data_IF_181994289833
#
_entry.id   IF_181994289833
#
_cell.length_a   1.000
_cell.length_b   1.000
_cell.length_c   1.000
_cell.angle_alpha   90.00
_cell.angle_beta   90.00
_cell.angle_gamma   90.00
#
_symmetry.space_group_name_H-M   'P 1'
#
loop_
_entity.id
_entity.type
_entity.pdbx_description
1 polymer ?
#
# COMPACT_ATOMS: atom_id res chain seq x y z
N UNK A 1 12.30 -4.15 -14.93
CA UNK A 1 12.84 -4.04 -13.85
C UNK A 1 13.90 -3.63 -13.70
N UNK A 2 14.21 -2.87 -12.64
CA UNK A 2 15.74 -2.20 -13.15
C UNK A 2 16.49 -3.24 -12.18
N UNK A 3 17.93 -3.68 -12.73
CA UNK A 3 18.86 -4.89 -12.21
C UNK A 3 19.21 -4.46 -11.20
N UNK A 4 19.58 -5.37 -9.99
CA UNK A 4 20.16 -5.57 -9.14
C UNK A 4 19.41 -4.38 -7.86
N UNK A 5 18.31 -3.89 -8.17
CA UNK A 5 17.61 -3.20 -7.43
C UNK A 5 16.98 -3.87 -6.59
N UNK A 6 16.64 -3.55 -5.12
CA UNK A 6 15.94 -3.63 -4.12
C UNK A 6 14.58 -5.08 -4.79
N UNK A 7 14.19 -3.50 -5.57
CA UNK A 7 12.93 -4.61 -6.59
C UNK A 7 13.09 -6.20 -7.02
N UNK A 8 14.54 -5.60 -7.71
CA UNK A 8 15.04 -7.23 -8.35
C UNK A 8 15.14 -8.29 -7.34
N UNK A 9 15.90 -7.84 -6.10
CA UNK A 9 16.12 -8.69 -5.31
C UNK A 9 14.33 -9.79 -4.69
N UNK A 10 13.67 -8.31 -4.65
CA UNK A 10 12.61 -8.88 -4.22
C UNK A 10 12.03 -9.71 -5.03
N UNK A 11 11.60 -9.76 -5.85
CA UNK A 11 11.47 -10.59 -7.54
C UNK A 11 12.08 -11.98 -7.72
N UNK A 12 13.60 -11.81 -7.44
CA UNK A 12 14.50 -13.06 -7.43
C UNK A 12 14.14 -13.85 -6.19
N UNK A 13 14.02 -13.38 -4.78
CA UNK A 13 13.05 -14.23 -4.05
C UNK A 13 11.97 -15.22 -4.29
N UNK A 14 10.93 -14.13 -4.56
CA UNK A 14 9.68 -14.44 -4.80
C UNK A 14 9.48 -16.06 -5.71
N UNK A 15 10.46 -15.23 -6.68
CA UNK A 15 10.83 -16.41 -8.21
C UNK A 15 11.11 -17.70 -7.52
N UNK A 16 12.06 -17.66 -7.07
CA UNK A 16 13.01 -18.53 -6.63
C UNK A 16 12.00 -19.68 -5.48
N UNK A 17 11.09 -19.04 -4.92
CA UNK A 17 10.05 -19.58 -4.22
C UNK A 17 8.87 -20.16 -5.27
N UNK A 18 8.81 -19.57 -5.65
CA UNK A 18 8.05 -20.22 -7.57
C UNK A 18 8.70 -21.38 -8.20
N UNK A 19 9.83 -21.30 -7.89
CA UNK A 19 10.28 -22.27 -8.73
C UNK A 19 10.40 -23.89 -7.73
N UNK A 20 10.13 -23.19 -6.72
CA UNK A 20 10.22 -24.35 -5.38
C UNK A 20 9.29 -25.03 -5.32
N UNK A 21 7.68 -24.45 -5.00
CA UNK A 21 6.83 -24.78 -5.48
C UNK A 21 6.15 -25.41 -6.35
N UNK A 22 6.91 -25.46 -7.88
CA UNK A 22 6.38 -25.84 -9.22
C UNK A 22 7.27 -27.36 -9.06
N UNK A 23 8.79 -27.72 -8.22
CA UNK A 23 9.03 -28.40 -8.33
C UNK A 23 9.19 -29.56 -7.19
N UNK A 24 8.39 -29.32 -6.16
CA UNK A 24 7.44 -29.57 -4.81
C UNK A 24 6.41 -29.44 -4.68
N UNK A 25 5.85 -29.97 -5.18
CA UNK A 25 3.96 -29.88 -5.07
C UNK A 25 3.64 -29.65 -3.48
N UNK A 26 4.12 -30.01 -2.50
CA UNK A 26 3.80 -30.42 -1.11
C UNK A 26 3.79 -28.69 -0.90
N UNK A 27 5.24 -27.88 -1.48
CA UNK A 27 4.82 -26.26 -0.67
C UNK A 27 4.14 -25.15 -1.19
N UNK A 28 2.70 -25.88 -2.29
CA UNK A 28 1.95 -25.44 -2.58
C UNK A 28 0.54 -25.50 -1.24
N UNK A 29 0.30 -26.56 -0.49
CA UNK A 29 -0.26 -26.37 0.83
C UNK A 29 0.24 -25.43 1.70
N UNK A 30 1.63 -24.53 1.26
CA UNK A 30 1.98 -23.45 2.19
C UNK A 30 1.13 -22.20 1.62
N UNK A 31 2.00 -22.08 0.64
CA UNK A 31 1.52 -20.97 -0.35
C UNK A 31 1.67 -21.43 -2.14
N UNK A 32 0.35 -20.63 -2.64
CA UNK A 32 0.64 -20.88 -3.95
C UNK A 32 0.10 -19.76 -4.52
N UNK A 33 1.33 -19.36 -5.75
CA UNK A 33 1.36 -18.05 -6.18
C UNK A 33 -0.04 -17.79 -7.37
N UNK A 34 -0.64 -19.45 -7.72
CA UNK A 34 -1.84 -19.17 -8.76
C UNK A 34 -1.15 -18.57 -10.35
N UNK A 35 -0.02 -18.81 -10.51
CA UNK A 35 1.01 -18.38 -11.69
C UNK A 35 1.11 -18.97 -12.77
N UNK A 36 -0.31 -19.96 -13.37
CA UNK A 36 0.25 -21.25 -14.49
C UNK A 36 1.18 -20.34 -15.72
N UNK A 37 0.47 -19.09 -16.32
CA UNK A 37 0.76 -18.85 -17.16
C UNK A 37 2.25 -18.81 -17.51
N UNK A 38 3.41 -18.88 -16.62
CA UNK A 38 4.93 -18.75 -16.05
C UNK A 38 5.27 -19.86 -16.22
N UNK A 39 4.54 -20.86 -15.90
CA UNK A 39 5.30 -22.70 -15.62
C UNK A 39 6.39 -22.60 -16.82
N UNK A 40 6.22 -22.10 -18.01
CA UNK A 40 7.20 -22.54 -19.27
C UNK A 40 8.67 -21.62 -19.25
N UNK A 41 9.11 -21.13 -17.67
CA UNK A 41 10.05 -20.93 -17.27
C UNK A 41 10.51 -21.86 -16.31
N UNK A 42 11.44 -22.60 -17.08
CA UNK A 42 12.12 -23.88 -15.92
C UNK A 42 13.64 -23.67 -15.29
N UNK A 43 14.08 -22.35 -15.64
CA UNK A 43 15.44 -22.32 -15.34
C UNK A 43 15.74 -21.49 -13.88
N UNK A 44 16.91 -22.12 -13.00
CA UNK A 44 16.29 -20.56 -11.83
C UNK A 44 17.70 -19.33 -12.37
N UNK A 45 18.09 -20.01 -13.52
CA UNK A 45 19.22 -18.73 -13.60
C UNK A 45 18.12 -17.53 -14.46
N UNK A 46 17.07 -18.20 -15.74
CA UNK A 46 16.00 -17.25 -16.02
C UNK A 46 15.46 -16.62 -14.67
N UNK A 47 15.11 -17.05 -13.67
CA UNK A 47 14.04 -16.41 -12.68
C UNK A 47 14.93 -15.54 -11.87
N UNK A 48 15.87 -15.66 -11.80
CA UNK A 48 16.99 -15.04 -10.80
C UNK A 48 17.83 -13.41 -12.16
N UNK A 49 17.56 -13.93 -13.36
CA UNK A 49 18.61 -13.08 -13.92
C UNK A 49 16.89 -11.52 -14.14
N UNK A 50 17.97 -10.59 -14.27
CA UNK A 50 16.79 -9.31 -14.62
C UNK A 50 16.48 -9.20 -15.79
N UNK A 51 16.99 -10.05 -16.47
CA UNK A 51 16.40 -10.31 -18.30
C UNK A 51 15.63 -11.38 -18.31
N UNK A 52 15.19 -12.09 -17.52
CA UNK A 52 14.70 -13.31 -17.73
C UNK A 52 12.65 -13.07 -18.34
N UNK A 53 12.36 -14.00 -18.27
CA UNK A 53 10.79 -13.37 -18.75
C UNK A 53 9.86 -13.36 -18.04
N UNK A 54 10.11 -13.57 -16.81
CA UNK A 54 8.93 -13.17 -15.44
C UNK A 54 9.68 -11.79 -15.23
N UNK A 55 10.86 -11.49 -14.99
CA UNK A 55 11.28 -10.11 -14.69
C UNK A 55 11.30 -9.02 -15.30
N UNK A 56 11.35 -8.92 -16.58
CA UNK A 56 10.95 -8.20 -18.21
C UNK A 56 9.47 -7.79 -18.08
N UNK A 57 8.44 -8.87 -18.04
CA UNK A 57 6.89 -8.90 -18.30
C UNK A 57 6.59 -7.49 -17.14
N UNK A 58 5.51 -6.96 -17.50
CA UNK A 58 4.91 -6.16 -17.20
C UNK A 58 3.60 -6.42 -16.94
N UNK A 59 3.31 -7.76 -17.16
CA UNK A 59 2.21 -8.87 -16.36
C UNK A 59 2.64 -9.13 -15.27
N UNK A 60 2.49 -8.25 -13.98
CA UNK A 60 3.08 -9.09 -12.60
C UNK A 60 2.66 -7.56 -11.65
N UNK A 61 1.96 -8.10 -11.23
CA UNK A 61 1.96 -7.14 -9.54
C UNK A 61 3.11 -6.24 -9.37
N UNK A 62 4.04 -6.63 -8.96
CA UNK A 62 5.06 -5.25 -8.71
C UNK A 62 5.82 -4.53 -9.86
N UNK A 63 4.82 -4.67 -11.08
CA UNK A 63 4.85 -3.80 -12.05
C UNK A 63 3.84 -2.48 -11.82
N UNK A 64 2.85 -3.15 -11.62
CA UNK A 64 1.56 -2.35 -11.58
C UNK A 64 1.26 -2.09 -10.12
N UNK A 65 1.97 -2.26 -8.97
CA UNK A 65 1.99 -1.48 -7.73
C UNK A 65 2.72 -0.15 -7.97
N UNK A 66 3.75 -0.18 -8.99
CA UNK A 66 4.61 1.03 -9.69
C UNK A 66 3.30 2.43 -9.59
N UNK A 67 3.48 3.77 -8.73
CA UNK A 67 3.02 4.77 -8.72
C UNK A 67 2.57 5.61 -9.84
N UNK A 68 3.62 5.61 -10.86
CA UNK A 68 3.03 5.66 -12.35
C UNK A 68 2.49 4.97 -13.06
N UNK A 69 2.29 3.91 -12.84
CA UNK A 69 1.85 2.77 -14.09
C UNK A 69 0.18 2.84 -13.22
N UNK A 70 0.60 2.94 -11.09
CA UNK A 70 -1.26 2.69 -10.98
C UNK A 70 -2.21 4.19 -11.35
N UNK A 71 -1.36 5.76 -11.17
CA UNK A 71 -1.50 6.66 -11.82
C UNK A 71 -1.88 6.69 -13.44
N UNK A 72 -1.69 6.17 -14.58
CA UNK A 72 -1.75 5.75 -15.63
C UNK A 72 -3.75 4.69 -15.75
N UNK A 73 -3.02 4.04 -14.84
CA UNK A 73 -4.45 2.75 -14.90
C UNK A 73 -5.87 3.68 -14.29
N UNK A 74 -5.64 4.61 -13.21
CA UNK A 74 -6.27 5.41 -12.13
C UNK A 74 -7.19 6.02 -13.60
N UNK A 75 -6.46 7.09 -14.44
CA UNK A 75 -6.51 7.49 -15.51
C UNK A 75 -8.13 6.64 -16.66
N UNK A 76 -8.01 5.27 -16.28
CA UNK A 76 -8.95 4.79 -17.42
C UNK A 76 -10.04 4.48 -16.42
N UNK A 77 -10.33 4.48 -15.13
CA UNK A 77 -11.52 4.37 -14.97
C UNK A 77 -12.78 5.27 -14.82
N UNK A 78 -13.66 4.31 -15.24
CA UNK A 78 -14.93 4.78 -15.66
C UNK A 78 -16.49 4.02 -15.20
N UNK A 79 -17.33 5.37 -14.85
CA UNK A 79 -18.30 5.23 -14.27
C UNK A 79 -18.70 5.05 -12.75
N UNK A 80 -17.37 5.26 -12.04
CA UNK A 80 -17.84 5.40 -10.80
C UNK A 80 -18.34 6.55 -10.24
N UNK A 81 -19.27 7.15 -10.72
CA UNK A 81 -20.85 7.46 -10.54
C UNK A 81 -21.61 6.40 -9.85
N UNK A 82 -21.89 5.22 -10.15
CA UNK A 82 -22.43 4.38 -10.75
C UNK A 82 -22.86 3.13 -9.28
N UNK A 83 -21.46 3.59 -9.01
CA UNK A 83 -21.04 2.53 -7.51
C UNK A 83 -20.58 3.33 -6.03
N UNK A 84 -20.83 2.29 -5.02
CA UNK A 84 -20.36 2.99 -3.71
C UNK A 84 -19.01 3.27 -3.53
N UNK A 85 -18.20 4.15 -3.22
CA UNK A 85 -16.68 3.70 -3.20
C UNK A 85 -16.37 3.90 -1.53
N UNK A 86 -15.86 3.01 -0.94
CA UNK A 86 -15.00 2.81 0.41
C UNK A 86 -13.63 2.60 0.34
N UNK A 87 -12.72 3.30 0.93
CA UNK A 87 -11.48 3.07 0.96
C UNK A 87 -11.10 3.01 2.58
N UNK A 88 -10.63 1.95 3.13
CA UNK A 88 -9.79 1.81 4.58
C UNK A 88 -8.89 2.17 4.33
N UNK A 89 -8.71 3.27 5.09
CA UNK A 89 -7.05 3.85 5.11
C UNK A 89 -6.60 3.48 6.58
N UNK A 90 -5.39 2.16 6.78
CA UNK A 90 -4.65 2.19 7.46
C UNK A 90 -3.55 3.51 7.93
N UNK A 91 -2.84 3.27 8.86
CA UNK A 91 -2.00 4.16 9.49
C UNK A 91 -0.40 3.66 9.80
N UNK A 92 0.67 5.03 10.02
CA UNK A 92 2.00 4.35 10.93
C UNK A 92 1.88 4.05 11.89
N UNK A 93 0.64 3.93 12.73
CA UNK A 93 0.55 3.57 14.19
C UNK A 93 0.75 2.43 14.22
N UNK A 94 2.29 2.50 15.80
CA UNK A 94 2.24 0.81 16.54
C UNK A 94 2.13 1.10 17.52
N UNK A 95 1.92 -0.13 18.50
CA UNK A 95 1.88 -0.27 19.49
C UNK A 95 3.39 -1.27 19.74
N UNK A 96 3.69 -0.82 20.79
CA UNK A 96 4.95 -1.79 21.36
C UNK A 96 4.52 -2.90 22.16
N UNK A 97 4.57 -4.32 21.51
CA UNK A 97 3.83 -5.78 22.45
C UNK A 97 5.04 -5.60 23.83
N UNK A 98 4.77 -4.59 24.58
CA UNK A 98 5.93 -4.49 26.10
C UNK A 98 5.63 -6.00 26.84
N UNK A 99 4.47 -7.03 26.66
CA UNK A 99 4.33 -8.45 27.61
C UNK A 99 5.20 -9.12 26.62
N UNK A 100 4.96 -9.26 25.70
CA UNK A 100 5.83 -10.44 24.63
C UNK A 100 7.31 -10.01 25.07
N UNK A 101 7.49 -8.78 24.90
CA UNK A 101 9.07 -8.44 24.74
C UNK A 101 9.39 -8.22 26.34
N UNK A 102 9.17 -8.27 27.24
CA UNK A 102 8.97 -8.63 28.58
C UNK A 102 8.93 -10.52 28.52
N UNK A 103 8.35 -11.29 28.56
CA UNK A 103 8.46 -12.65 28.57
C UNK A 103 9.31 -13.07 27.41
N UNK A 104 9.66 -12.86 26.01
CA UNK A 104 11.13 -12.82 25.53
C UNK A 104 12.55 -12.88 26.53
N UNK A 105 12.63 -11.62 27.51
CA UNK A 105 13.75 -11.22 28.26
C UNK A 105 13.37 -12.04 29.00
N UNK A 106 12.45 -12.23 29.64
CA UNK A 106 12.39 -13.25 30.78
C UNK A 106 12.87 -15.03 30.52
N UNK A 107 12.10 -15.32 29.37
CA UNK A 107 13.13 -16.90 28.59
C UNK A 107 14.22 -16.67 28.46
N UNK A 108 14.79 -15.59 27.79
CA UNK A 108 16.70 -15.15 27.74
C UNK A 108 17.34 -15.41 29.51
N UNK A 109 17.03 -14.76 29.84
CA UNK A 109 17.32 -14.30 31.57
C UNK A 109 17.36 -15.87 31.93
N UNK A 110 16.40 -16.71 32.15
CA UNK A 110 16.22 -18.14 32.59
C UNK A 110 17.20 -19.46 31.60
N UNK A 111 17.17 -18.77 30.33
CA UNK A 111 18.53 -19.87 29.67
C UNK A 111 19.62 -19.76 30.40
N UNK A 112 19.99 -17.86 30.10
CA UNK A 112 21.15 -17.97 30.12
C UNK A 112 21.78 -18.11 31.84
N UNK A 113 20.98 -18.30 32.78
CA UNK A 113 21.04 -18.86 34.43
C UNK A 113 20.94 -19.70 34.43
N UNK A 114 20.43 -20.83 33.60
CA UNK A 114 20.33 -22.16 33.35
C UNK A 114 21.78 -22.78 33.26
N UNK A 115 22.87 -22.19 31.89
CA UNK A 115 23.67 -22.10 31.38
C UNK A 115 24.74 -21.99 31.79
N UNK A 116 24.81 -21.17 32.61
CA UNK A 116 25.73 -20.61 33.95
C UNK A 116 25.77 -21.41 35.05
N UNK A 117 24.59 -21.82 35.80
CA UNK A 117 24.26 -22.69 36.17
C UNK A 117 24.72 -24.27 36.40
N UNK A 118 24.49 -24.86 35.58
CA UNK A 118 25.55 -25.59 34.54
C UNK A 118 27.11 -26.00 34.71
N UNK A 119 27.29 -24.75 34.31
CA UNK A 119 29.20 -24.79 34.06
C UNK A 119 29.61 -24.54 35.56
N UNK A 120 29.02 -23.81 36.39
CA UNK A 120 29.14 -23.64 37.47
C UNK A 120 28.66 -24.94 38.95
N UNK A 121 28.26 -25.49 38.06
CA UNK A 121 27.65 -26.84 39.11
C UNK A 121 26.91 -26.76 39.69
N UNK A 122 26.21 -25.78 40.02
CA UNK A 122 25.03 -25.40 40.25
C UNK A 122 23.59 -26.00 40.13
N UNK A 123 23.21 -27.02 40.19
CA UNK A 123 22.58 -28.24 38.97
C UNK A 123 20.96 -27.58 39.72
N UNK A 124 20.63 -27.45 41.23
CA UNK A 124 19.40 -27.22 41.48
C UNK A 124 18.88 -25.90 41.04
N UNK A 125 19.48 -25.06 40.94
CA UNK A 125 19.38 -23.55 40.07
C UNK A 125 19.21 -23.79 38.44
N UNK A 126 19.50 -24.20 38.20
CA UNK A 126 19.73 -24.99 36.77
C UNK A 126 18.60 -25.43 36.30
N UNK A 127 18.27 -26.47 36.88
CA UNK A 127 17.19 -27.14 36.76
C UNK A 127 16.01 -25.99 36.69
N UNK A 128 15.82 -25.71 38.12
CA UNK A 128 14.38 -24.55 38.60
C UNK A 128 14.53 -23.56 37.04
N UNK A 129 15.55 -22.86 36.91
CA UNK A 129 15.44 -22.12 35.91
C UNK A 129 15.09 -22.75 34.37
N UNK A 130 15.17 -23.89 34.22
CA UNK A 130 15.12 -24.47 32.93
C UNK A 130 13.58 -24.93 33.04
N UNK A 131 13.24 -25.64 34.01
CA UNK A 131 11.54 -25.31 34.37
C UNK A 131 10.30 -24.17 34.14
N UNK A 132 11.02 -22.81 34.24
CA UNK A 132 10.77 -21.70 34.45
C UNK A 132 10.85 -20.92 33.12
N UNK A 133 12.16 -21.33 32.63
CA UNK A 133 12.11 -21.17 30.82
C UNK A 133 10.77 -21.70 30.25
N UNK A 134 10.56 -23.02 30.16
CA UNK A 134 9.60 -24.06 30.10
C UNK A 134 8.37 -23.22 29.92
N UNK A 135 7.94 -23.41 31.41
CA UNK A 135 6.59 -22.58 31.37
C UNK A 135 6.49 -20.78 30.98
N UNK A 136 7.49 -20.18 30.66
CA UNK A 136 7.48 -18.49 29.96
C UNK A 136 7.20 -19.12 28.71
N UNK A 137 8.00 -19.93 27.81
CA UNK A 137 7.74 -19.86 26.61
C UNK A 137 6.34 -20.27 25.96
N UNK A 138 6.16 -21.49 26.70
CA UNK A 138 3.97 -21.94 26.81
C UNK A 138 3.44 -20.57 26.87
N UNK A 139 3.96 -20.01 27.44
CA UNK A 139 2.64 -18.71 28.15
C UNK A 139 3.10 -17.48 26.84
N UNK A 140 4.34 -17.20 26.43
CA UNK A 140 5.05 -16.53 25.10
C UNK A 140 4.21 -17.16 23.85
N UNK A 141 4.12 -18.59 23.82
CA UNK A 141 3.57 -19.55 22.61
C UNK A 141 2.20 -19.01 22.54
N UNK A 142 1.12 -18.76 23.73
CA UNK A 142 0.01 -18.62 23.78
C UNK A 142 -0.60 -16.88 23.59
N UNK A 143 0.46 -16.16 23.98
CA UNK A 143 0.72 -14.81 23.60
C UNK A 143 0.43 -14.31 21.90
N UNK A 144 1.68 -15.32 21.65
CA UNK A 144 1.75 -15.06 20.11
C UNK A 144 1.22 -15.38 19.03
N UNK A 145 -0.02 -16.27 19.65
CA UNK A 145 -1.18 -17.04 18.69
C UNK A 145 -2.14 -15.82 18.66
N UNK A 146 -2.19 -15.32 19.61
CA UNK A 146 -3.45 -13.76 20.15
C UNK A 146 -3.01 -13.36 19.49
N UNK A 147 -1.24 -12.35 18.87
CA UNK A 147 -0.84 -11.07 18.78
C UNK A 147 -1.42 -10.40 17.82
N UNK A 148 -1.79 -9.17 17.60
CA UNK A 148 -2.06 -8.40 16.75
C UNK A 148 -1.47 -8.03 16.03
N UNK A 149 -0.95 -8.65 15.04
CA UNK A 149 0.41 -8.12 13.91
C UNK A 149 -0.12 -6.89 13.29
N UNK A 150 -1.23 -6.45 13.13
CA UNK A 150 -1.36 -5.21 12.57
C UNK A 150 -1.34 -3.81 13.54
N UNK A 151 -1.24 -4.05 14.83
CA UNK A 151 -1.35 -3.03 15.50
C UNK A 151 0.56 -2.94 16.10
N UNK A 152 1.55 -3.87 16.07
CA UNK A 152 2.83 -3.86 16.51
C UNK A 152 3.53 -3.86 15.18
N UNK A 153 5.06 -3.30 15.59
CA UNK A 153 6.17 -2.90 14.42
C UNK A 153 6.75 -4.03 13.68
N UNK A 154 5.56 -4.62 13.01
CA UNK A 154 5.85 -6.02 12.34
C UNK A 154 6.67 -5.45 10.78
N UNK A 155 5.96 -4.08 10.76
CA UNK A 155 6.28 -4.15 9.17
C UNK A 155 7.20 -2.61 9.43
N UNK A 156 7.80 -2.26 10.48
CA UNK A 156 8.37 -1.05 10.97
C UNK A 156 9.89 -0.73 9.81
N UNK A 157 10.38 -1.81 9.97
CA UNK A 157 11.89 -2.06 8.80
C UNK A 157 11.53 -1.12 7.47
N UNK A 158 10.39 -2.12 6.61
CA UNK A 158 9.81 -1.86 5.81
C UNK A 158 9.42 -0.14 5.44
N UNK A 159 8.65 0.19 6.39
CA UNK A 159 7.90 1.35 6.71
C UNK A 159 9.19 2.82 6.62
N UNK A 160 10.04 2.06 7.37
CA UNK A 160 11.28 3.08 7.36
C UNK A 160 12.12 2.95 6.10
N UNK A 161 12.38 2.21 5.63
CA UNK A 161 12.98 1.69 3.88
C UNK A 161 12.21 2.55 3.14
N UNK A 162 10.52 2.53 2.60
CA UNK A 162 9.86 3.57 1.99
C UNK A 162 9.89 4.73 2.48
N UNK A 163 9.79 5.23 3.70
CA UNK A 163 10.12 6.54 4.30
C UNK A 163 11.15 6.97 3.42
N UNK A 164 12.16 7.01 3.62
CA UNK A 164 13.59 6.83 3.14
C UNK A 164 13.57 7.11 1.78
N UNK A 165 12.89 5.94 1.08
CA UNK A 165 13.00 6.02 -0.24
C UNK A 165 12.07 7.17 -0.89
N UNK A 166 11.25 7.48 -0.62
CA UNK A 166 10.84 8.34 -0.92
C UNK A 166 11.09 10.15 -0.62
N UNK A 167 12.11 10.30 0.55
CA UNK A 167 12.57 11.40 0.31
C UNK A 167 14.08 11.78 -0.53
N UNK A 168 14.06 10.46 -1.22
CA UNK A 168 15.55 10.11 -1.99
C UNK A 168 14.82 10.09 -3.64
N UNK A 169 13.66 9.95 -3.61
CA UNK A 169 13.16 10.15 -5.07
C UNK A 169 12.82 11.64 -5.80
N UNK A 170 13.55 11.27 -7.29
CA UNK A 170 13.16 12.45 -7.79
C UNK A 170 11.23 12.38 -8.30
N UNK A 171 11.36 13.47 -8.77
CA UNK A 171 9.66 13.34 -9.07
C UNK A 171 8.96 12.29 -10.36
N UNK A 172 8.55 11.39 -9.42
CA UNK A 172 8.64 9.77 -10.68
C UNK A 172 6.81 9.94 -11.14
N UNK A 173 6.00 11.02 -11.16
CA UNK A 173 5.14 11.58 -12.13
C UNK A 173 4.28 12.99 -11.51
N UNK A 174 3.67 13.46 -12.21
CA UNK A 174 3.33 15.20 -12.11
C UNK A 174 2.19 15.07 -10.82
N UNK A 175 2.68 15.82 -10.36
CA UNK A 175 1.88 16.11 -8.52
C UNK A 175 2.81 15.24 -7.66
N UNK A 176 3.61 14.48 -7.98
CA UNK A 176 4.47 13.90 -6.76
C UNK A 176 5.12 14.82 -5.76
N UNK A 177 4.49 15.13 -4.49
CA UNK A 177 4.80 15.60 -3.39
C UNK A 177 5.47 14.81 -2.05
N UNK A 178 6.88 14.82 -1.98
CA UNK A 178 7.45 14.05 -1.04
C UNK A 178 6.68 14.07 0.08
N UNK A 179 6.46 15.74 0.87
CA UNK A 179 6.14 15.47 2.05
C UNK A 179 4.33 14.81 2.45
N UNK A 180 4.15 14.78 0.92
CA UNK A 180 2.56 13.98 1.03
C UNK A 180 2.46 12.40 1.11
N UNK A 181 3.49 12.30 0.24
CA UNK A 181 4.06 10.49 0.34
C UNK A 181 4.90 9.56 0.83
N UNK A 182 5.68 10.49 2.15
CA UNK A 182 6.55 10.05 2.75
C UNK A 182 5.56 8.91 3.73
N UNK A 183 4.58 9.36 4.41
CA UNK A 183 4.05 8.60 5.34
C UNK A 183 3.01 7.47 4.79
N UNK A 184 3.45 6.16 5.31
CA UNK A 184 3.08 4.70 5.15
C UNK A 184 2.53 3.87 6.11
N UNK A 185 1.83 2.33 5.92
CA UNK A 185 1.76 1.90 6.66
C UNK A 185 2.96 0.56 6.60
N UNK A 186 4.16 0.45 6.18
CA UNK A 186 4.75 -0.21 6.11
C UNK A 186 4.40 -0.56 4.63
N UNK A 187 3.98 -1.00 4.14
CA UNK A 187 3.69 -1.51 2.55
C UNK A 187 3.08 -0.61 1.18
N UNK A 188 2.29 0.12 1.97
CA UNK A 188 1.74 1.61 0.91
C UNK A 188 1.53 2.77 1.55
N UNK A 189 1.67 3.91 0.73
CA UNK A 189 1.82 5.10 1.13
C UNK A 189 0.52 5.83 1.64
N UNK A 190 0.31 6.08 2.93
CA UNK A 190 -1.25 6.31 2.92
C UNK A 190 -2.40 7.26 2.30
N UNK A 191 -1.43 8.57 1.40
CA UNK A 191 -1.76 9.36 0.68
C UNK A 191 -2.38 8.70 -0.43
N UNK A 192 -1.82 7.46 -0.63
CA UNK A 192 -2.12 6.76 -1.94
C UNK A 192 -3.65 5.52 -2.13
N UNK A 193 -3.53 5.55 -0.40
CA UNK A 193 -5.14 4.35 -0.25
C UNK A 193 -6.28 5.23 -0.05
N UNK A 194 -5.91 6.84 0.01
CA UNK A 194 -7.66 7.52 -0.37
C UNK A 194 -8.85 7.40 -0.80
N UNK A 195 -8.11 7.54 -2.28
CA UNK A 195 -8.88 7.26 -3.48
C UNK A 195 -7.72 6.94 -4.72
N UNK A 196 -8.41 6.46 -5.98
CA UNK A 196 -7.36 6.85 -7.00
C UNK A 196 -6.83 8.23 -7.48
N UNK A 197 -5.40 8.17 -7.78
CA UNK A 197 -5.12 9.63 -8.10
C UNK A 197 -4.93 9.42 -9.56
N UNK A 198 -4.84 10.24 -10.62
CA UNK A 198 -4.74 10.33 -11.85
C UNK A 198 -3.55 11.86 -11.89
N UNK A 199 -2.67 11.55 -12.87
CA UNK A 199 -1.51 12.31 -13.05
C UNK A 199 -2.31 13.89 -13.51
N UNK A 200 -1.83 14.85 -13.10
CA UNK A 200 -2.21 16.29 -13.66
C UNK A 200 -2.15 16.83 -14.94
N UNK A 201 -1.79 16.07 -15.84
CA UNK A 201 -1.98 16.06 -17.47
C UNK A 201 -2.66 15.03 -17.78
N UNK A 202 -3.40 13.93 -16.80
CA UNK A 202 -4.53 13.12 -17.55
C UNK A 202 -5.66 13.50 -16.92
N UNK A 203 -5.95 14.57 -16.32
CA UNK A 203 -7.01 15.67 -16.55
C UNK A 203 -7.78 15.71 -18.13
N UNK A 204 -8.90 15.53 -18.69
CA UNK A 204 -9.08 16.04 -19.56
C UNK A 204 -9.80 17.57 -19.68
N UNK A 205 -9.61 17.94 -20.44
CA UNK A 205 -9.51 19.75 -20.50
C UNK A 205 -10.62 19.86 -20.72
N UNK A 206 -11.69 19.44 -19.65
CA UNK A 206 -13.04 19.68 -19.48
C UNK A 206 -13.67 20.00 -18.14
N UNK A 207 -12.46 20.55 -17.45
CA UNK A 207 -13.35 21.54 -16.33
C UNK A 207 -12.40 22.77 -16.70
N UNK A 208 -13.19 22.98 -17.24
CA UNK A 208 -13.47 24.73 -17.79
C UNK A 208 -14.97 24.87 -18.40
N UNK A 209 -15.63 25.10 -18.16
CA UNK A 209 -16.93 25.42 -19.18
C UNK A 209 -18.42 25.03 -17.89
N UNK A 210 -18.85 25.80 -16.23
CA UNK A 210 -19.93 25.23 -16.24
C UNK A 210 -20.05 26.83 -16.18
N UNK A 211 -20.46 27.72 -16.95
CA UNK A 211 -20.33 29.19 -17.05
C UNK A 211 -21.14 29.54 -18.36
N UNK A 212 -22.41 30.08 -18.26
CA UNK A 212 -23.14 30.30 -19.01
C UNK A 212 -22.50 30.76 -20.37
N UNK A 213 -22.74 30.39 -21.62
CA UNK A 213 -23.12 31.46 -22.71
C UNK A 213 -23.60 30.52 -23.64
N UNK A 214 -25.18 30.51 -24.11
CA UNK A 214 -25.49 30.19 -25.55
C UNK A 214 -25.03 30.69 -26.83
N UNK A 215 -24.88 29.93 -27.63
CA UNK A 215 -24.81 31.01 -29.08
C UNK A 215 -23.76 30.06 -29.99
N UNK A 216 -24.68 28.96 -30.88
CA UNK A 216 -24.94 28.91 -32.34
C UNK A 216 -23.75 28.42 -33.00
N UNK A 217 -23.44 28.00 -34.10
CA UNK A 217 -22.69 27.64 -35.26
C UNK A 217 -21.61 26.72 -35.21
N UNK A 218 -22.15 25.44 -35.88
CA UNK A 218 -20.63 24.96 -36.46
C UNK A 218 -20.58 25.00 -37.98
N UNK A 219 -19.46 24.92 -39.04
CA UNK A 219 -19.43 23.70 -39.77
C UNK A 219 -18.38 23.88 -39.92
N UNK A 220 -17.42 22.07 -39.72
CA UNK A 220 -16.91 21.70 -40.84
C UNK A 220 -15.19 21.51 -41.08
N UNK A 221 -14.87 20.35 -41.17
CA UNK A 221 -13.39 19.82 -42.33
C UNK A 221 -12.27 20.70 -42.44
N UNK A 222 -11.05 20.11 -42.80
CA UNK A 222 -10.75 18.33 -43.04
C UNK A 222 -9.03 18.88 -42.96
N UNK A 223 -8.36 17.48 -42.77
CA UNK A 223 -7.34 16.83 -43.73
C UNK A 223 -5.52 17.14 -43.19
N UNK A 224 -5.32 15.69 -43.03
CA UNK A 224 -4.15 15.41 -43.02
C UNK A 224 -2.84 15.93 -43.85
N UNK A 225 -1.31 15.93 -43.31
CA UNK A 225 -0.30 15.31 -43.11
C UNK A 225 0.90 15.74 -42.82
N UNK A 226 1.42 14.83 -42.39
CA UNK A 226 3.08 14.60 -42.22
C UNK A 226 4.12 14.37 -43.02
N UNK A 227 5.17 14.61 -43.48
CA UNK A 227 6.08 15.00 -42.37
C UNK A 227 7.22 15.41 -43.27
N UNK A 228 8.56 16.22 -42.03
CA UNK A 228 9.73 16.07 -42.63
C UNK A 228 10.91 17.16 -41.81
N UNK A 229 11.98 16.56 -41.08
CA UNK A 229 13.04 17.19 -41.06
C UNK A 229 13.86 18.18 -40.43
N UNK A 230 14.98 17.41 -39.38
CA UNK A 230 15.67 18.45 -38.82
C UNK A 230 16.30 19.78 -38.89
N UNK A 231 16.69 20.40 -37.81
CA UNK A 231 18.29 21.00 -37.43
C UNK A 231 17.94 21.26 -36.22
N UNK A 232 19.57 21.19 -35.36
CA UNK A 232 20.00 21.42 -34.00
C UNK A 232 20.24 22.79 -34.51
N UNK A 233 19.38 23.15 -32.92
CA UNK A 233 20.36 25.12 -32.33
C UNK A 233 20.57 24.71 -30.89
N UNK A 234 21.63 25.11 -30.59
CA UNK A 234 21.78 25.46 -28.94
C UNK A 234 21.99 26.26 -28.73
N UNK A 235 20.90 26.69 -27.57
CA UNK A 235 21.61 28.58 -27.32
C UNK A 235 21.13 27.97 -25.48
N UNK A 236 22.17 28.12 -25.33
CA UNK A 236 22.47 28.25 -23.68
C UNK A 236 21.99 29.03 -22.96
N UNK A 237 20.37 30.03 -22.54
CA UNK A 237 20.74 30.54 -21.25
C UNK A 237 19.57 30.61 -19.66
N UNK A 238 20.90 31.09 -19.09
CA UNK A 238 20.61 31.01 -17.16
C UNK A 238 19.35 31.40 -17.12
N UNK A 239 19.24 31.02 -16.28
CA UNK A 239 18.20 31.97 -15.04
C UNK A 239 17.95 32.85 -14.86
N UNK A 240 16.26 33.11 -14.47
CA UNK A 240 15.61 33.64 -13.89
C UNK A 240 14.41 33.09 -13.29
N UNK A 241 14.52 33.19 -11.49
CA UNK A 241 12.99 32.72 -10.61
C UNK A 241 11.54 33.26 -11.11
N UNK A 242 11.16 32.22 -11.77
CA UNK A 242 9.74 33.25 -11.24
C UNK A 242 8.48 31.90 -10.60
N UNK A 243 8.45 32.04 -9.28
CA UNK A 243 7.21 31.85 -8.39
C UNK A 243 6.55 31.09 -9.18
N UNK A 244 6.28 29.81 -8.14
CA UNK A 244 5.26 29.09 -7.99
C UNK A 244 3.65 30.04 -7.54
N UNK A 245 2.80 29.41 -8.58
CA UNK A 245 1.32 30.24 -8.85
C UNK A 245 0.99 29.52 -7.53
N UNK A 246 0.25 30.64 -6.23
CA UNK A 246 0.02 30.43 -5.49
C UNK A 246 -1.79 29.98 -5.80
N UNK A 247 -2.25 28.67 -5.67
CA UNK A 247 -3.54 29.17 -5.79
C UNK A 247 -4.37 29.91 -4.93
N UNK A 248 -5.26 30.87 -4.98
CA UNK A 248 -6.08 31.61 -4.43
C UNK A 248 -7.26 30.75 -4.30
N UNK A 249 -7.48 30.32 -2.49
CA UNK A 249 -8.79 29.59 -2.43
C UNK A 249 -9.63 30.59 -2.57
N UNK A 250 -10.91 30.24 -3.18
CA UNK A 250 -12.27 31.25 -3.40
C UNK A 250 -12.88 30.44 -2.42
N UNK A 251 -12.81 31.16 -0.97
CA UNK A 251 -13.65 30.73 0.45
C UNK A 251 -14.55 30.45 0.43
N UNK A 252 -15.68 30.48 0.11
CA UNK A 252 -17.07 30.27 0.41
C UNK A 252 -17.88 28.73 0.30
N UNK A 253 -17.13 27.96 -0.68
CA UNK A 253 -17.63 26.63 -1.01
C UNK A 253 -16.96 25.62 -0.47
N UNK A 254 -15.45 25.35 -0.45
CA UNK A 254 -14.61 24.91 0.38
C UNK A 254 -15.01 23.86 1.53
N UNK A 255 -15.87 25.13 2.26
CA UNK A 255 -15.91 24.26 3.75
C UNK A 255 -16.93 23.22 4.02
N UNK A 256 -17.73 23.54 2.78
CA UNK A 256 -19.08 22.36 3.08
C UNK A 256 -18.51 21.17 1.96
N UNK A 257 -17.79 21.28 1.14
CA UNK A 257 -16.78 20.24 0.51
C UNK A 257 -15.82 19.48 1.25
N UNK A 258 -15.34 20.29 1.61
CA UNK A 258 -14.03 19.78 2.68
C UNK A 258 -14.58 18.98 4.21
N UNK A 259 -16.25 19.41 4.50
CA UNK A 259 -16.66 18.34 5.63
C UNK A 259 -17.36 17.26 5.33
N UNK A 260 -17.81 17.38 3.74
CA UNK A 260 -18.17 15.96 3.37
C UNK A 260 -16.82 14.97 3.20
N UNK A 261 -15.40 15.71 2.89
CA UNK A 261 -14.43 14.28 2.35
C UNK A 261 -14.45 13.73 3.67
N UNK A 262 -14.72 14.18 5.23
CA UNK A 262 -14.37 13.52 6.29
C UNK A 262 -15.35 12.73 7.18
N UNK A 263 -16.42 12.34 6.46
CA UNK A 263 -17.51 11.88 7.10
C UNK A 263 -16.83 10.28 6.40
N UNK A 264 -16.67 9.55 8.58
CA UNK A 264 -16.71 8.57 8.38
C UNK A 264 -17.83 7.21 8.14
N UNK A 265 -17.94 6.51 6.86
CA UNK A 265 -19.10 6.12 6.11
C UNK A 265 -19.60 5.17 7.25
N UNK A 266 -18.79 4.78 8.12
CA UNK A 266 -19.14 3.45 9.35
C UNK A 266 -19.49 4.17 10.25
N UNK A 267 -20.00 5.14 10.30
CA UNK A 267 -20.77 5.82 11.42
C UNK A 267 -22.59 5.92 10.96
N UNK A 268 -23.29 5.29 12.52
CA UNK A 268 -24.65 5.32 11.72
C UNK A 268 -25.41 6.36 11.33
N UNK A 269 -24.64 7.56 11.86
CA UNK A 269 -25.50 9.17 11.87
C UNK A 269 -24.54 9.72 10.13
N UNK A 270 -23.94 8.87 9.84
CA UNK A 270 -23.62 9.71 8.61
C UNK A 270 -24.29 8.81 7.53
N UNK A 271 -25.16 7.75 7.33
CA UNK A 271 -25.41 7.26 6.19
C UNK A 271 -26.85 8.01 5.49
N UNK A 272 -27.54 9.05 6.45
CA UNK A 272 -28.05 9.68 5.67
C UNK A 272 -27.64 10.45 4.05
N UNK A 273 -26.19 10.93 4.48
CA UNK A 273 -25.47 11.78 3.88
C UNK A 273 -24.69 11.12 2.77
N UNK A 274 -24.63 9.50 2.50
CA UNK A 274 -23.54 8.75 1.73
C UNK A 274 -24.04 8.88 0.70
N UNK A 275 -23.76 8.56 -0.72
CA UNK A 275 -24.17 8.91 -2.06
C UNK A 275 -23.15 7.87 -2.84
N UNK A 276 -23.18 7.57 -4.15
CA UNK A 276 -22.69 6.70 -5.44
C UNK A 276 -21.88 7.76 -5.96
N UNK A 277 -20.81 7.31 -6.52
CA UNK A 277 -19.65 8.29 -6.89
C UNK A 277 -18.74 8.87 -6.06
N UNK A 278 -18.52 8.65 -4.66
CA UNK A 278 -18.17 9.56 -4.02
C UNK A 278 -16.92 8.46 -3.21
N UNK A 279 -15.82 8.79 -2.80
CA UNK A 279 -15.22 8.06 -2.24
C UNK A 279 -14.99 8.57 -0.79
N UNK A 280 -15.57 7.64 0.11
CA UNK A 280 -15.49 7.71 1.12
C UNK A 280 -14.35 7.24 2.07
N UNK A 281 -14.14 7.51 3.32
CA UNK A 281 -12.79 7.28 3.78
C UNK A 281 -12.81 6.50 5.63
N UNK A 282 -12.52 5.25 5.34
CA UNK A 282 -13.02 4.83 7.59
C UNK A 282 -11.01 4.58 7.31
N UNK A 283 -10.94 5.42 8.13
CA UNK A 283 -9.04 5.09 9.21
C UNK A 283 -9.34 4.37 9.89
N UNK A 284 -8.07 3.50 9.99
CA UNK A 284 -7.78 2.22 10.87
C UNK A 284 -6.22 2.89 11.75
N UNK A 285 -6.53 2.74 13.01
CA UNK A 285 -5.50 2.68 13.50
C UNK A 285 -4.31 1.68 13.35
N UNK A 286 -3.87 0.84 12.24
CA UNK A 286 -3.39 0.11 12.38
C UNK A 286 -2.42 0.07 11.12
N UNK A 287 -1.65 -0.82 10.99
CA UNK A 287 -0.40 -0.85 10.06
C UNK A 287 -1.25 -1.76 8.68
N UNK A 288 -0.38 -2.14 7.56
CA UNK A 288 -1.21 -2.61 6.75
C UNK A 288 -1.64 -4.26 6.34
N UNK A 289 -1.43 -4.68 7.87
CA UNK A 289 -2.36 -5.89 7.70
C UNK A 289 -3.56 -6.23 8.25
N UNK A 290 -3.74 -4.58 8.77
CA UNK A 290 -5.34 -4.02 9.31
C UNK A 290 -6.49 -5.16 7.91
N UNK A 291 -7.78 -5.64 8.56
CA UNK A 291 -8.85 -6.43 7.90
C UNK A 291 -8.03 -7.72 7.54
N UNK A 292 -7.07 -8.40 7.73
CA UNK A 292 -6.32 -9.58 7.37
C UNK A 292 -6.80 -10.54 8.25
N UNK A 293 -6.31 -11.59 8.77
CA UNK A 293 -6.05 -12.94 9.65
C UNK A 293 -5.25 -12.70 10.86
N UNK A 294 -3.84 -11.28 10.41
CA UNK A 294 -3.34 -11.17 11.13
C UNK A 294 -3.84 -9.72 11.87
N UNK A 295 -5.02 -9.18 12.05
CA UNK A 295 -5.75 -8.40 12.89
C UNK A 295 -7.03 -8.43 13.70
N UNK A 296 -6.46 -8.82 14.72
CA UNK A 296 -7.70 -8.94 15.99
C UNK A 296 -9.02 -8.52 15.99
N UNK A 297 -9.08 -7.30 15.22
CA UNK A 297 -10.32 -6.91 15.26
C UNK A 297 -10.93 -6.58 13.81
N UNK A 298 -10.17 -7.62 13.03
CA UNK A 298 -10.66 -7.45 11.55
C UNK A 298 -12.55 -7.56 11.63
N UNK A 299 -12.94 -9.22 12.18
CA UNK A 299 -14.20 -9.24 12.23
C UNK A 299 -15.17 -8.20 12.46
N UNK A 300 -14.66 -7.50 13.82
CA UNK A 300 -15.49 -5.95 13.97
C UNK A 300 -15.65 -4.96 13.03
N UNK A 301 -14.15 -4.83 12.23
CA UNK A 301 -14.02 -4.13 11.42
C UNK A 301 -15.07 -4.27 9.78
N UNK A 302 -15.08 -5.61 9.35
CA UNK A 302 -16.09 -6.44 8.18
C UNK A 302 -17.03 -6.30 8.63
N UNK A 303 -18.22 -6.32 10.49
CA UNK A 303 -19.47 -5.83 10.81
C UNK A 303 -20.08 -4.73 10.18
N UNK A 304 -18.84 -3.45 10.80
CA UNK A 304 -19.03 -1.89 10.64
C UNK A 304 -19.28 -2.25 8.93
N UNK A 305 -18.35 -2.69 8.17
CA UNK A 305 -18.26 -2.32 6.74
C UNK A 305 -19.60 -2.45 6.04
N UNK A 306 -20.08 -4.47 6.80
CA UNK A 306 -21.05 -4.90 6.26
C UNK A 306 -22.57 -4.35 6.46
N UNK A 307 -22.58 -3.28 7.56
CA UNK A 307 -23.78 -2.75 7.97
C UNK A 307 -24.03 -1.23 7.28
N UNK A 308 -22.58 -0.73 6.73
CA UNK A 308 -22.83 0.28 5.44
C UNK A 308 -23.42 -0.15 4.23
N UNK A 309 -23.27 -1.42 3.96
CA UNK A 309 -23.33 -1.83 2.30
C UNK A 309 -24.87 -2.28 2.89
N UNK A 310 -25.22 -2.78 3.74
CA UNK A 310 -26.82 -3.35 3.87
C UNK A 310 -27.79 -2.23 3.82
N UNK A 311 -27.57 -1.02 4.65
CA UNK A 311 -28.15 -0.01 4.84
C UNK A 311 -28.35 1.07 3.58
N UNK A 312 -27.40 1.35 2.30
CA UNK A 312 -27.17 1.53 1.17
C UNK A 312 -27.69 1.24 -0.14
N UNK A 313 -26.97 -0.67 -0.24
CA UNK A 313 -27.92 -1.22 -1.09
C UNK A 313 -28.76 -2.17 -1.01
N UNK A 314 -29.31 -2.62 0.17
CA UNK A 314 -30.82 -3.00 0.26
C UNK A 314 -32.07 -2.32 0.11
N UNK A 315 -31.77 -1.57 0.74
CA UNK A 315 -33.26 -0.37 1.58
C UNK A 315 -33.29 0.65 0.31
N UNK A 316 -32.42 1.21 -0.64
CA UNK A 316 -33.23 1.66 -1.94
C UNK A 316 -34.03 1.25 -2.90
N UNK A 317 -35.04 1.78 -2.92
CA UNK A 317 -35.96 1.48 -3.96
C UNK A 317 -35.03 1.28 -5.29
#
# INVERSE_FOLDING_TARGET
MVPFSLGHLIGAILGLWFKFHTQWPVLRHVFDFRMPQWQCVTTFHEILSPHGRINRSTDLAVFDILPRERMKRNAQLIHMDKIFLLSVVTSSHVTIPRVEITLILLVLVFIITAVIGFTRGHTAVACFSLVCSIKTLLRLRRQLQNLDFASIPSLYALLLVMRRHVHMLHMIFDGFDREVWHENDGAVNLYSMQQPWTSALDKPFKTFAQGDIELTTSPSLSTLLEPAQRAAVSVTESVRLLSTPRFEEKGMNVKAESQRLDLDPTEPANFSQLRRGQWYRHRVNKNHMAGTHFDSDSPALFQRLFRVMANHFETAP
#
